data_IF_083686998816
#
_entry.id   IF_083686998816
#
_cell.length_a   1.000
_cell.length_b   1.000
_cell.length_c   1.000
_cell.angle_alpha   90.00
_cell.angle_beta   90.00
_cell.angle_gamma   90.00
#
_symmetry.space_group_name_H-M   'P 1'
#
loop_
_entity.id
_entity.type
_entity.pdbx_description
1 polymer ?
#
# COMPACT_ATOMS: atom_id res chain seq x y z
N UNK A 1 -4.45 19.52 -20.38
CA UNK A 1 -3.38 20.55 -20.11
C UNK A 1 -2.27 19.81 -19.34
N UNK A 2 -2.45 19.42 -18.61
CA UNK A 2 -1.30 18.88 -17.85
C UNK A 2 -0.67 17.52 -17.86
N UNK A 3 -1.24 16.68 -18.41
CA UNK A 3 -0.49 15.15 -19.34
C UNK A 3 -0.14 15.75 -20.74
N UNK A 4 -0.43 16.85 -20.92
CA UNK A 4 0.64 16.89 -22.51
C UNK A 4 2.04 17.37 -22.23
N UNK A 5 2.10 17.82 -20.71
CA UNK A 5 3.68 18.45 -20.02
C UNK A 5 4.51 16.23 -20.05
N UNK A 6 3.70 15.85 -19.32
CA UNK A 6 4.10 14.30 -18.61
C UNK A 6 3.08 13.61 -18.00
N UNK A 7 2.80 12.44 -18.38
CA UNK A 7 1.94 11.49 -18.16
C UNK A 7 1.66 11.36 -16.00
N UNK A 8 2.97 11.65 -15.29
CA UNK A 8 2.75 12.23 -14.26
C UNK A 8 2.19 13.11 -13.44
N UNK A 9 2.16 13.98 -14.20
CA UNK A 9 1.79 15.98 -13.92
C UNK A 9 -0.09 15.60 -13.43
N UNK A 10 -0.11 15.99 -12.34
CA UNK A 10 -1.61 15.92 -12.32
C UNK A 10 -2.32 16.88 -11.43
N UNK A 11 -3.28 17.92 -11.73
CA UNK A 11 -4.39 18.70 -10.94
C UNK A 11 -4.74 18.05 -10.09
N UNK A 12 -4.95 18.36 -8.37
CA UNK A 12 -5.76 17.94 -7.73
C UNK A 12 -6.42 19.38 -7.06
N UNK A 13 -7.79 18.90 -6.93
CA UNK A 13 -8.41 19.53 -6.26
C UNK A 13 -8.64 19.57 -4.46
N UNK A 14 -8.98 20.51 -4.10
CA UNK A 14 -8.76 20.16 -2.20
C UNK A 14 -8.90 18.86 -1.51
N UNK A 15 -10.39 18.67 -2.59
CA UNK A 15 -10.97 16.93 -2.30
C UNK A 15 -9.59 15.90 -2.16
N UNK A 16 -9.20 16.07 -3.21
CA UNK A 16 -8.38 15.09 -4.12
C UNK A 16 -7.12 15.23 -3.16
N UNK A 17 -6.33 16.05 -2.95
CA UNK A 17 -5.46 16.76 -2.26
C UNK A 17 -5.54 16.20 -1.14
N UNK A 18 -6.70 16.27 -0.46
CA UNK A 18 -6.97 15.74 1.04
C UNK A 18 -6.54 14.31 0.90
N UNK A 19 -7.23 13.79 -0.02
CA UNK A 19 -7.47 12.00 0.03
C UNK A 19 -5.88 11.86 -0.25
N UNK A 20 -5.30 12.38 -1.32
CA UNK A 20 -3.96 11.75 -1.31
C UNK A 20 -2.71 12.10 -0.33
N UNK A 21 -3.04 13.15 0.82
CA UNK A 21 -2.48 13.23 1.74
C UNK A 21 -2.41 12.06 2.71
N UNK A 22 -3.63 11.85 2.85
CA UNK A 22 -4.88 10.50 3.44
C UNK A 22 -3.79 9.77 3.24
N UNK A 23 -3.78 8.71 2.19
CA UNK A 23 -3.29 7.65 1.26
C UNK A 23 -1.84 8.02 1.77
N UNK A 24 -0.93 8.74 2.13
CA UNK A 24 0.21 8.95 2.11
C UNK A 24 0.80 8.58 3.48
N UNK A 25 -0.27 9.06 4.40
CA UNK A 25 -0.14 9.00 5.78
C UNK A 25 -0.35 7.81 6.40
N UNK A 26 -0.27 6.50 5.85
CA UNK A 26 -0.17 5.25 6.37
C UNK A 26 -1.44 4.55 6.79
N UNK A 27 -2.50 5.22 6.37
CA UNK A 27 -3.89 5.24 7.11
C UNK A 27 -4.65 5.71 6.20
N UNK A 28 -5.58 5.18 6.10
CA UNK A 28 -6.89 5.48 5.20
C UNK A 28 -8.27 5.66 6.12
N UNK A 29 -8.87 6.55 5.76
CA UNK A 29 -10.29 7.03 6.04
C UNK A 29 -11.20 6.31 5.40
N UNK A 30 -12.03 4.62 6.20
CA UNK A 30 -12.80 3.97 5.23
C UNK A 30 -13.97 2.86 6.09
N UNK A 31 -14.32 2.30 5.74
CA UNK A 31 -15.09 0.94 6.56
C UNK A 31 -13.88 -0.02 7.22
N UNK A 32 -12.58 -0.66 6.33
CA UNK A 32 -11.66 -1.19 6.90
C UNK A 32 -11.62 -2.34 6.52
N UNK A 33 -12.26 -3.14 5.17
CA UNK A 33 -12.40 -4.11 4.52
C UNK A 33 -12.04 -4.64 3.49
N UNK A 34 -11.30 -5.87 3.30
CA UNK A 34 -11.10 -6.35 1.59
C UNK A 34 -12.08 -6.58 0.94
N UNK A 35 -12.52 -6.16 -0.29
CA UNK A 35 -13.78 -6.22 -1.53
C UNK A 35 -13.15 -6.64 -2.29
N UNK A 36 -13.97 -7.91 -3.23
CA UNK A 36 -13.75 -7.81 -4.49
C UNK A 36 -14.49 -8.53 -5.41
N UNK A 37 -14.39 -8.53 -6.27
CA UNK A 37 -15.65 -8.85 -7.74
C UNK A 37 -15.72 -10.38 -7.83
N UNK A 38 -16.97 -10.51 -8.05
CA UNK A 38 -17.43 -11.92 -8.80
C UNK A 38 -17.98 -11.32 -10.35
N UNK A 39 -17.20 -12.04 -11.17
CA UNK A 39 -17.55 -11.54 -12.70
C UNK A 39 -18.03 -12.98 -13.11
N UNK A 40 -18.46 -12.65 -14.18
CA UNK A 40 -19.10 -13.79 -15.43
C UNK A 40 -17.93 -14.20 -16.19
N UNK A 41 -18.13 -15.10 -16.79
CA UNK A 41 -16.88 -15.92 -17.86
C UNK A 41 -16.43 -15.18 -18.77
N UNK A 42 -17.43 -13.88 -19.02
CA UNK A 42 -17.01 -13.06 -20.02
C UNK A 42 -16.30 -11.64 -19.38
N UNK A 43 -16.08 -11.89 -17.95
CA UNK A 43 -15.37 -10.77 -17.35
C UNK A 43 -16.12 -9.44 -16.95
N UNK A 44 -17.49 -9.53 -17.27
CA UNK A 44 -18.88 -8.46 -16.70
C UNK A 44 -18.39 -8.74 -15.11
N UNK A 45 -18.40 -7.40 -14.53
CA UNK A 45 -18.48 -7.65 -13.15
C UNK A 45 -20.73 -7.99 -12.62
N UNK A 46 -20.46 -8.65 -11.91
CA UNK A 46 -21.86 -9.21 -11.78
C UNK A 46 -22.14 -8.47 -10.08
N UNK A 47 -21.06 -8.59 -8.81
CA UNK A 47 -21.25 -8.15 -8.04
C UNK A 47 -20.09 -7.79 -7.28
N UNK A 48 -20.10 -6.96 -6.20
CA UNK A 48 -18.88 -6.64 -5.19
C UNK A 48 -18.65 -7.36 -3.69
N UNK A 49 -18.90 -8.01 -3.55
CA UNK A 49 -18.28 -9.13 -2.00
C UNK A 49 -17.41 -8.36 -1.47
N UNK A 50 -17.86 -8.65 0.50
CA UNK A 50 -16.75 -8.63 1.36
C UNK A 50 -15.87 -9.74 1.30
N UNK A 51 -14.28 -9.50 1.08
CA UNK A 51 -13.37 -10.66 1.17
C UNK A 51 -13.36 -10.59 2.56
N UNK A 52 -12.60 -9.94 3.70
CA UNK A 52 -11.80 -9.78 4.57
C UNK A 52 -12.93 -8.51 5.68
N UNK A 53 -13.19 -8.55 6.97
CA UNK A 53 -12.88 -7.41 7.72
C UNK A 53 -11.64 -7.54 8.22
N UNK A 54 -11.13 -6.49 8.69
CA UNK A 54 -9.83 -6.29 9.09
C UNK A 54 -10.17 -6.01 10.75
N UNK A 55 -9.06 -6.47 11.10
CA UNK A 55 -9.59 -6.93 12.96
C UNK A 55 -9.92 -5.46 13.86
N UNK A 56 -10.68 -5.33 14.40
CA UNK A 56 -11.04 -3.87 14.98
C UNK A 56 -10.98 -3.10 13.98
N UNK A 57 -11.23 -3.46 12.74
CA UNK A 57 -12.31 -1.55 11.71
C UNK A 57 -13.41 -1.66 11.90
N UNK A 58 -14.24 -1.03 11.57
CA UNK A 58 -15.10 -0.09 11.67
C UNK A 58 -16.38 -1.30 11.07
N UNK A 59 -15.96 -1.67 9.65
CA UNK A 59 -16.88 -3.01 9.07
C UNK A 59 -16.93 -4.52 10.05
N UNK A 60 -15.89 -4.95 10.98
CA UNK A 60 -15.62 -5.89 11.44
C UNK A 60 -16.91 -5.35 12.81
N UNK A 61 -16.73 -4.34 13.28
CA UNK A 61 -17.44 -4.10 14.79
C UNK A 61 -19.05 -3.63 14.18
N UNK A 62 -19.48 -3.07 12.84
CA UNK A 62 -20.79 -3.29 12.56
C UNK A 62 -21.06 -4.87 11.76
N UNK A 63 -20.12 -5.39 11.84
CA UNK A 63 -20.74 -7.16 11.63
C UNK A 63 -21.11 -7.42 10.25
N UNK A 64 -20.07 -6.84 9.15
CA UNK A 64 -19.96 -7.56 7.86
C UNK A 64 -19.36 -8.44 8.33
N UNK A 65 -19.41 -9.53 7.29
CA UNK A 65 -18.83 -11.10 7.31
C UNK A 65 -18.57 -11.02 5.70
N UNK A 66 -17.77 -12.48 5.55
CA UNK A 66 -17.15 -12.72 4.17
C UNK A 66 -18.17 -13.41 3.36
N UNK A 67 -18.79 -13.08 2.27
CA UNK A 67 -19.30 -13.34 1.35
C UNK A 67 -20.65 -12.30 1.33
N UNK A 68 -21.16 -11.27 1.97
CA UNK A 68 -21.93 -10.11 2.17
C UNK A 68 -21.68 -8.99 0.88
N UNK A 69 -22.58 -9.18 -0.41
CA UNK A 69 -22.61 -8.84 -1.31
C UNK A 69 -23.17 -7.29 -0.50
N UNK A 70 -22.37 -6.34 -1.66
CA UNK A 70 -22.78 -4.69 -1.47
C UNK A 70 -23.33 -4.24 -2.54
N UNK A 71 -25.01 -3.94 -2.30
CA UNK A 71 -26.02 -3.87 -2.69
C UNK A 71 -25.90 -2.34 -3.21
N UNK A 72 -25.56 -1.36 -2.32
CA UNK A 72 -26.22 -0.01 -2.05
C UNK A 72 -25.03 0.70 -1.23
N UNK A 73 -24.71 1.44 -1.41
CA UNK A 73 -24.04 2.36 -0.68
C UNK A 73 -24.64 4.18 -0.34
N UNK A 74 -24.97 4.19 0.61
CA UNK A 74 -25.66 6.35 0.68
C UNK A 74 -26.75 6.42 -0.32
N UNK A 75 -27.46 5.11 -0.53
CA UNK A 75 -28.29 5.11 -1.54
C UNK A 75 -28.23 5.05 -3.38
N UNK A 76 -26.69 4.77 -3.58
CA UNK A 76 -26.37 4.70 -4.95
C UNK A 76 -26.10 2.99 -4.79
N UNK A 77 -26.41 2.51 -5.91
CA UNK A 77 -26.43 0.96 -6.25
C UNK A 77 -25.16 1.13 -6.55
N UNK A 78 -24.72 -0.50 -6.28
CA UNK A 78 -23.48 -1.02 -5.95
C UNK A 78 -23.31 -2.07 -7.29
N UNK A 79 -24.46 -2.42 -7.60
CA UNK A 79 -24.41 -3.80 -8.60
C UNK A 79 -23.93 -3.30 -10.11
N UNK A 80 -22.93 -4.51 -10.73
CA UNK A 80 -22.65 -3.85 -11.93
C UNK A 80 -21.46 -3.18 -12.05
N UNK A 81 -21.10 -2.54 -10.59
CA UNK A 81 -20.37 -1.55 -10.61
C UNK A 81 -18.77 -2.56 -10.35
N UNK A 82 -17.22 -2.21 -10.51
CA UNK A 82 -16.29 -2.80 -9.99
C UNK A 82 -15.64 -2.56 -8.18
N UNK A 83 -15.01 -3.10 -7.67
CA UNK A 83 -14.22 -3.06 -6.77
C UNK A 83 -14.12 -1.96 -6.02
N UNK A 84 -13.53 -1.50 -7.58
CA UNK A 84 -12.72 0.06 -7.50
C UNK A 84 -13.59 1.08 -7.39
N UNK A 85 -14.67 1.07 -8.32
CA UNK A 85 -15.73 2.52 -8.00
C UNK A 85 -16.32 2.09 -6.38
N UNK A 86 -16.63 0.80 -6.21
CA UNK A 86 -17.31 0.39 -4.80
C UNK A 86 -16.53 1.40 -3.63
N UNK A 87 -15.03 1.08 -4.15
CA UNK A 87 -14.42 1.04 -2.97
C UNK A 87 -14.33 2.42 -2.69
N UNK A 88 -14.45 3.30 -3.92
CA UNK A 88 -14.63 5.00 -3.71
C UNK A 88 -15.81 5.39 -3.08
N UNK A 89 -17.09 4.61 -2.80
CA UNK A 89 -17.95 4.88 -1.98
C UNK A 89 -17.54 4.59 -0.42
N UNK A 90 -17.11 3.52 -0.40
CA UNK A 90 -16.69 3.16 0.87
C UNK A 90 -16.02 3.95 1.62
N UNK A 91 -14.96 4.83 0.46
CA UNK A 91 -13.81 5.89 1.50
C UNK A 91 -14.62 7.09 1.72
N UNK A 92 -14.02 7.61 2.54
CA UNK A 92 -15.02 9.45 2.99
C UNK A 92 -14.04 9.83 4.06
N UNK A 93 -14.14 10.87 4.48
CA UNK A 93 -14.00 11.79 5.50
C UNK A 93 -13.98 11.08 7.19
N UNK A 94 -13.24 11.10 8.01
CA UNK A 94 -13.03 10.13 9.45
C UNK A 94 -14.43 10.93 10.07
N UNK A 95 -15.48 9.95 11.01
CA UNK A 95 -16.21 10.39 11.45
C UNK A 95 -17.63 10.39 10.85
N UNK A 96 -17.54 10.59 9.11
CA UNK A 96 -18.69 10.47 8.41
C UNK A 96 -19.41 9.17 8.29
N UNK A 97 -21.04 8.79 7.98
CA UNK A 97 -21.27 7.70 7.90
C UNK A 97 -21.69 7.23 6.01
N UNK A 98 -20.89 5.67 6.21
CA UNK A 98 -21.45 5.14 5.23
C UNK A 98 -22.63 3.87 5.45
N UNK A 99 -23.89 4.26 4.80
CA UNK A 99 -25.05 3.63 4.79
C UNK A 99 -24.97 1.99 3.67
N UNK A 100 -24.35 0.84 3.98
CA UNK A 100 -24.70 0.11 3.25
C UNK A 100 -26.01 -0.41 2.86
N UNK A 101 -26.41 -0.79 2.22
CA UNK A 101 -27.40 -2.28 1.82
C UNK A 101 -26.80 -3.43 1.37
N UNK A 102 -26.61 -4.18 2.54
CA UNK A 102 -25.67 -5.82 2.30
C UNK A 102 -27.07 -6.82 2.32
N UNK A 103 -26.48 -7.94 1.23
CA UNK A 103 -27.34 -8.77 0.65
C UNK A 103 -26.51 -10.41 1.74
N UNK A 104 -26.90 -10.74 2.42
CA UNK A 104 -25.85 -11.57 3.64
C UNK A 104 -25.78 -13.26 2.47
N UNK A 105 -24.70 -13.54 2.53
CA UNK A 105 -24.42 -14.72 1.93
C UNK A 105 -25.05 -16.41 1.96
N UNK A 106 -25.82 -17.26 1.22
CA UNK A 106 -26.58 -17.89 1.94
C UNK A 106 -28.19 -18.27 2.09
N UNK A 107 -28.39 -16.86 3.23
CA UNK A 107 -30.00 -16.44 3.22
C UNK A 107 -30.66 -15.36 2.28
N UNK A 108 -30.19 -14.90 1.62
CA UNK A 108 -30.29 -13.62 0.63
C UNK A 108 -31.01 -12.60 1.20
N UNK A 109 -31.01 -12.22 2.53
CA UNK A 109 -31.58 -11.47 3.27
C UNK A 109 -31.00 -10.13 3.20
N UNK A 110 -31.67 -8.97 2.72
CA UNK A 110 -30.70 -7.94 3.08
C UNK A 110 -30.93 -7.00 4.47
N UNK A 111 -29.62 -6.23 4.15
CA UNK A 111 -30.09 -5.83 5.64
C UNK A 111 -29.33 -4.18 5.27
N UNK A 112 -29.63 -3.44 6.10
CA UNK A 112 -29.19 -1.93 6.29
C UNK A 112 -27.79 -1.63 7.68
N UNK A 113 -26.75 -1.51 7.05
CA UNK A 113 -25.72 -1.24 8.04
C UNK A 113 -24.91 -0.13 8.02
N UNK A 114 -25.47 0.32 9.31
CA UNK A 114 -24.80 2.07 8.98
C UNK A 114 -23.29 1.78 10.10
N UNK A 115 -22.49 2.54 8.90
CA UNK A 115 -20.76 2.17 9.44
C UNK A 115 -20.07 3.48 9.56
N UNK A 116 -19.45 4.12 10.86
CA UNK A 116 -19.00 5.60 10.89
C UNK A 116 -17.30 5.19 10.61
N UNK A 117 -17.17 5.91 9.08
CA UNK A 117 -15.99 5.70 9.12
C UNK A 117 -14.65 6.42 9.63
N UNK A 118 -13.75 5.20 10.22
CA UNK A 118 -12.75 5.49 10.95
C UNK A 118 -11.11 5.65 9.95
N UNK A 119 -10.27 5.82 10.72
CA UNK A 119 -8.85 5.57 10.44
C UNK A 119 -8.26 3.89 10.43
N UNK A 120 -7.95 3.55 9.39
CA UNK A 120 -8.15 2.30 9.03
C UNK A 120 -6.61 1.87 8.37
N UNK A 121 -5.41 1.46 9.88
CA UNK A 121 -3.87 1.01 8.94
C UNK A 121 -4.17 0.22 7.70
N UNK A 122 -3.07 1.41 7.19
CA UNK A 122 -2.59 0.70 5.52
C UNK A 122 -0.45 0.18 5.82
N UNK A 123 -0.07 -0.71 6.22
CA UNK A 123 1.02 -0.77 6.92
C UNK A 123 1.79 -1.15 5.00
N UNK A 124 2.84 -0.80 5.17
CA UNK A 124 4.12 -0.32 4.06
C UNK A 124 4.32 -2.45 4.11
N UNK A 125 5.05 -2.97 4.91
CA UNK A 125 4.67 -3.97 5.22
C UNK A 125 3.99 -5.13 5.32
N UNK A 126 3.50 -5.77 4.12
CA UNK A 126 2.24 -6.68 4.36
C UNK A 126 2.37 -7.58 5.38
N UNK A 127 3.72 -8.48 4.91
CA UNK A 127 4.33 -9.50 5.76
C UNK A 127 5.56 -9.67 5.95
N UNK A 128 6.36 -9.99 7.11
CA UNK A 128 7.30 -10.25 7.51
C UNK A 128 7.68 -11.91 8.30
N UNK A 129 8.60 -12.68 7.77
CA UNK A 129 8.96 -13.70 8.27
C UNK A 129 10.41 -14.42 7.62
N UNK A 130 10.57 -15.88 8.44
CA UNK A 130 11.93 -16.39 7.93
C UNK A 130 11.33 -17.31 6.83
N UNK A 131 11.13 -17.07 5.62
CA UNK A 131 10.94 -18.61 4.47
C UNK A 131 11.79 -19.67 4.78
N UNK A 132 13.11 -19.31 5.20
CA UNK A 132 14.06 -20.83 5.23
C UNK A 132 15.06 -20.63 6.50
N UNK A 133 15.74 -21.72 7.07
CA UNK A 133 16.95 -21.36 7.93
C UNK A 133 17.78 -20.27 7.29
N UNK A 134 18.11 -18.96 7.86
CA UNK A 134 18.68 -18.09 7.95
C UNK A 134 18.05 -16.79 6.98
N UNK A 135 17.07 -16.93 6.21
CA UNK A 135 16.61 -16.16 5.40
C UNK A 135 15.29 -15.62 5.62
N UNK A 136 15.34 -14.78 6.03
CA UNK A 136 14.33 -13.41 5.94
C UNK A 136 13.35 -12.75 4.87
N UNK A 137 12.40 -12.41 5.03
CA UNK A 137 11.39 -12.19 3.78
C UNK A 137 10.86 -11.23 4.34
N UNK A 138 11.02 -9.93 3.63
CA UNK A 138 9.93 -8.64 4.12
C UNK A 138 9.30 -8.16 2.79
N UNK A 139 7.54 -8.14 2.69
CA UNK A 139 6.95 -7.88 1.62
C UNK A 139 6.72 -6.68 1.81
N UNK A 140 7.09 -5.43 1.40
CA UNK A 140 7.43 -4.04 1.21
C UNK A 140 6.46 -4.10 0.20
N UNK A 141 4.97 -4.39 -0.07
CA UNK A 141 4.04 -4.61 -1.03
C UNK A 141 3.16 -3.35 -0.81
N UNK A 142 3.44 -2.60 0.06
CA UNK A 142 1.97 -1.54 0.48
C UNK A 142 2.22 -0.02 0.22
N UNK A 143 3.21 0.14 -0.17
CA UNK A 143 4.31 1.75 -0.97
C UNK A 143 4.97 1.95 0.25
N UNK A 144 5.40 3.18 -0.17
CA UNK A 144 6.02 4.02 0.76
C UNK A 144 5.36 5.17 1.06
N UNK A 145 4.79 4.43 2.45
CA UNK A 145 4.05 5.82 3.53
C UNK A 145 4.64 5.40 4.98
N UNK A 146 4.47 7.06 5.64
CA UNK A 146 4.85 7.99 6.41
C UNK A 146 5.72 6.59 7.22
N UNK A 147 5.17 5.52 7.48
CA UNK A 147 5.27 4.33 8.63
C UNK A 147 6.43 3.41 8.33
N UNK A 148 6.85 3.18 7.05
CA UNK A 148 7.94 1.78 5.90
C UNK A 148 9.02 1.77 7.18
N UNK A 149 9.76 3.23 7.14
CA UNK A 149 11.25 2.80 8.08
C UNK A 149 10.92 2.38 9.17
N UNK A 150 9.92 2.79 9.81
CA UNK A 150 9.68 1.78 11.44
C UNK A 150 9.56 0.68 11.49
N UNK A 151 8.59 0.43 10.47
CA UNK A 151 8.03 -1.32 10.15
C UNK A 151 9.00 -2.03 9.96
N UNK A 152 10.35 -1.34 8.82
CA UNK A 152 11.35 -2.20 8.26
C UNK A 152 12.49 -2.35 9.16
N UNK A 153 12.42 -1.56 10.14
CA UNK A 153 13.27 -1.61 11.32
C UNK A 153 13.14 -2.54 12.41
N UNK A 154 11.71 -2.35 12.44
CA UNK A 154 11.32 -3.11 13.20
C UNK A 154 11.33 -5.30 13.00
N UNK A 155 11.02 -5.01 11.56
CA UNK A 155 10.95 -6.26 11.08
C UNK A 155 11.99 -6.90 10.79
N UNK A 156 13.54 -6.21 10.52
CA UNK A 156 14.95 -6.03 10.42
C UNK A 156 15.14 -6.26 11.97
N UNK A 157 14.64 -5.84 13.17
CA UNK A 157 14.80 -6.50 14.39
C UNK A 157 14.76 -7.93 14.72
N UNK A 158 13.20 -8.09 14.08
CA UNK A 158 12.83 -9.46 14.68
C UNK A 158 13.27 -10.54 13.78
N UNK A 159 14.12 -10.29 12.97
CA UNK A 159 13.98 -11.24 11.87
C UNK A 159 15.49 -11.47 12.23
N UNK A 160 16.10 -10.77 12.61
CA UNK A 160 17.91 -11.01 12.87
C UNK A 160 17.78 -11.51 14.07
N UNK A 161 16.79 -11.21 15.53
CA UNK A 161 16.79 -12.31 16.65
C UNK A 161 15.75 -13.59 16.02
N UNK A 162 15.21 -13.99 15.08
CA UNK A 162 15.04 -15.16 14.65
C UNK A 162 16.47 -16.04 13.87
N UNK A 163 17.51 -15.28 13.89
CA UNK A 163 18.80 -15.93 13.38
C UNK A 163 18.29 -15.58 11.64
N UNK A 164 18.17 -14.63 10.91
CA UNK A 164 18.07 -14.17 9.59
C UNK A 164 20.05 -13.80 9.16
N UNK A 165 20.18 -14.20 8.56
CA UNK A 165 21.64 -13.89 7.68
C UNK A 165 21.18 -13.22 6.50
N UNK A 166 20.33 -13.37 5.81
CA UNK A 166 20.22 -13.06 4.34
C UNK A 166 18.79 -12.16 4.20
N UNK A 167 18.80 -11.21 3.13
CA UNK A 167 17.14 -10.98 3.11
C UNK A 167 17.13 -10.62 1.85
N UNK A 168 15.54 -11.31 1.43
CA UNK A 168 14.49 -11.13 -0.01
C UNK A 168 13.72 -9.83 0.64
N UNK A 169 13.90 -8.81 -0.01
CA UNK A 169 12.69 -7.62 0.03
C UNK A 169 12.11 -7.39 -1.33
N UNK A 170 10.86 -7.95 -1.30
CA UNK A 170 9.98 -7.87 -1.62
C UNK A 170 9.10 -6.91 -1.99
N UNK A 171 9.18 -5.79 -3.14
CA UNK A 171 8.54 -5.06 -4.21
C UNK A 171 8.07 -4.82 -4.77
N UNK A 172 7.23 -5.57 -5.32
CA UNK A 172 6.47 -6.30 -6.60
C UNK A 172 5.07 -5.56 -6.04
N UNK A 173 4.88 -4.84 -7.09
CA UNK A 173 3.99 -3.62 -6.80
C UNK A 173 3.83 -2.77 -6.46
N UNK A 174 4.57 -2.65 -5.82
CA UNK A 174 4.96 -1.37 -4.99
C UNK A 174 4.91 -0.15 -6.06
N UNK A 175 3.76 0.49 -6.15
CA UNK A 175 4.14 1.53 -7.03
C UNK A 175 5.08 3.00 -6.80
N UNK A 176 5.41 3.13 -5.37
CA UNK A 176 6.62 4.09 -4.99
C UNK A 176 5.91 4.60 -3.52
N UNK A 177 5.77 5.76 -3.51
CA UNK A 177 5.45 6.90 -2.57
C UNK A 177 6.83 7.75 -2.24
N UNK A 178 6.15 7.98 -0.91
CA UNK A 178 7.62 9.18 0.19
C UNK A 178 9.18 8.59 -0.21
N UNK A 179 9.75 9.70 -1.03
CA UNK A 179 11.08 9.46 -1.42
C UNK A 179 12.07 9.51 -0.06
N UNK A 180 10.93 10.19 0.29
CA UNK A 180 11.97 10.13 2.33
C UNK A 180 11.87 8.87 2.48
N UNK A 181 11.33 8.15 2.92
CA UNK A 181 10.99 6.75 3.41
C UNK A 181 11.99 5.56 2.64
N UNK A 182 12.06 6.10 1.35
CA UNK A 182 12.77 4.99 0.60
C UNK A 182 13.87 5.28 0.77
N UNK A 183 14.29 6.71 0.77
CA UNK A 183 15.82 7.11 1.04
C UNK A 183 16.23 6.34 2.84
N UNK A 184 15.50 6.58 3.31
CA UNK A 184 15.65 5.94 4.97
C UNK A 184 16.39 4.06 4.79
N UNK A 185 15.35 3.60 4.20
CA UNK A 185 15.53 2.03 3.83
C UNK A 185 16.82 1.87 3.40
N UNK A 186 17.30 2.67 1.69
CA UNK A 186 17.80 1.87 0.72
C UNK A 186 19.40 2.78 2.08
N UNK A 187 19.46 4.00 3.05
CA UNK A 187 20.70 4.12 3.96
C UNK A 187 20.74 2.88 4.98
N UNK A 188 19.86 2.05 5.18
CA UNK A 188 19.99 1.05 6.07
C UNK A 188 21.36 0.42 5.73
N UNK A 189 21.28 0.25 4.41
CA UNK A 189 22.39 -0.52 3.43
C UNK A 189 23.24 -0.35 3.44
N UNK A 190 23.38 1.12 3.00
CA UNK A 190 24.78 1.94 2.21
C UNK A 190 25.57 2.66 3.33
N UNK A 191 26.67 2.73 3.63
CA UNK A 191 27.76 3.79 4.29
C UNK A 191 27.63 5.19 3.42
N UNK A 192 27.94 5.54 5.17
CA UNK A 192 28.08 7.19 4.86
C UNK A 192 29.04 7.60 3.30
N UNK A 193 28.46 8.63 2.46
CA UNK A 193 28.96 8.60 1.12
C UNK A 193 28.53 8.40 0.23
N UNK A 194 28.56 7.07 0.30
CA UNK A 194 27.80 6.49 -0.89
C UNK A 194 26.34 7.33 -1.56
N UNK A 195 26.38 7.28 -2.86
CA UNK A 195 24.81 8.05 -3.19
C UNK A 195 24.47 6.95 -3.00
N UNK A 196 22.76 7.27 -2.76
CA UNK A 196 21.20 6.97 -3.14
C UNK A 196 20.72 7.08 -4.03
N UNK A 197 20.28 8.41 -4.35
CA UNK A 197 20.18 9.26 -6.10
C UNK A 197 20.52 10.77 -6.00
N UNK A 198 19.81 11.32 -7.08
CA UNK A 198 20.39 12.00 -7.94
C UNK A 198 18.91 12.57 -8.06
N UNK A 199 18.46 14.07 -7.93
CA UNK A 199 17.35 14.79 -8.36
C UNK A 199 18.32 15.42 -9.16
N UNK A 200 17.51 15.92 -10.59
CA UNK A 200 17.82 17.28 -11.39
C UNK A 200 16.57 17.59 -12.16
N UNK A 201 16.74 18.73 -11.50
CA UNK A 201 15.39 20.40 -12.18
C UNK A 201 15.96 20.56 -13.29
N UNK A 202 14.86 21.65 -13.40
CA UNK A 202 15.15 21.99 -15.00
C UNK A 202 16.59 23.46 -15.26
N UNK A 203 15.74 24.16 -13.83
CA UNK A 203 17.08 25.25 -13.34
C UNK A 203 18.58 25.17 -13.26
N UNK A 204 19.32 25.68 -13.70
CA UNK A 204 20.60 25.58 -13.21
C UNK A 204 20.89 26.14 -11.86
N UNK A 205 21.73 24.94 -11.12
CA UNK A 205 21.63 24.37 -9.32
C UNK A 205 20.69 24.01 -8.67
N UNK A 206 19.42 23.58 -9.70
CA UNK A 206 18.45 22.59 -8.69
C UNK A 206 18.78 21.21 -9.05
N UNK A 207 20.04 20.86 -8.61
CA UNK A 207 20.80 19.44 -8.85
C UNK A 207 20.98 19.05 -7.95
N UNK A 208 20.28 18.04 -7.21
CA UNK A 208 20.57 18.03 -5.80
C UNK A 208 21.57 16.20 -5.74
N UNK A 209 22.29 15.83 -4.87
CA UNK A 209 22.69 14.32 -4.47
C UNK A 209 22.27 13.86 -3.29
N UNK A 210 21.73 13.13 -3.22
CA UNK A 210 21.77 12.41 -1.60
C UNK A 210 22.30 11.12 -1.33
N UNK A 211 23.50 11.55 -0.45
CA UNK A 211 24.18 10.37 -0.03
C UNK A 211 23.70 10.18 1.21
N UNK A 212 24.20 8.59 1.55
CA UNK A 212 23.79 7.84 2.67
C UNK A 212 24.77 8.81 3.83
N UNK A 213 24.33 8.75 5.26
CA UNK A 213 24.72 9.06 6.28
C UNK A 213 24.80 8.48 7.57
N UNK A 214 24.67 6.81 6.95
CA UNK A 214 24.67 5.61 8.08
C UNK A 214 26.10 5.22 8.08
N UNK A 215 26.49 5.22 9.51
CA UNK A 215 27.47 4.73 10.04
C UNK A 215 28.01 3.14 10.11
N UNK A 216 26.96 2.69 10.25
CA UNK A 216 27.33 1.59 11.05
C UNK A 216 25.86 0.70 9.81
N UNK A 217 26.01 0.38 8.43
CA UNK A 217 25.47 -0.16 7.63
C UNK A 217 24.98 -1.64 7.68
N UNK A 218 23.56 -2.14 7.06
CA UNK A 218 23.26 -3.37 7.38
C UNK A 218 24.33 -4.18 6.70
N UNK A 219 25.37 -5.14 7.45
CA UNK A 219 26.20 -5.71 6.76
C UNK A 219 25.21 -7.73 6.18
N UNK A 220 23.85 -7.27 6.27
CA UNK A 220 22.92 -8.88 5.54
C UNK A 220 22.63 -8.73 3.77
N UNK A 221 23.64 -9.45 3.25
CA UNK A 221 23.62 -9.91 1.80
C UNK A 221 21.24 -9.60 1.23
N UNK A 222 21.21 -8.77 0.77
CA UNK A 222 19.76 -8.71 0.53
C UNK A 222 19.57 -9.21 -1.14
N UNK A 223 18.74 -9.48 -1.21
CA UNK A 223 18.02 -9.56 -2.74
C UNK A 223 17.10 -8.84 -3.11
N UNK A 224 16.29 -8.10 -3.91
CA UNK A 224 15.49 -7.38 -4.15
C UNK A 224 14.18 -8.21 -5.54
N UNK A 225 12.97 -8.00 -4.79
CA UNK A 225 12.46 -8.94 -5.84
C UNK A 225 11.50 -7.62 -6.19
N UNK A 226 11.55 -7.52 -7.75
CA UNK A 226 10.76 -6.56 -8.33
C UNK A 226 9.56 -6.70 -9.63
N UNK A 227 8.77 -6.32 -10.11
CA UNK A 227 8.07 -6.29 -10.86
C UNK A 227 7.73 -5.14 -12.01
N UNK A 228 6.80 -5.11 -13.04
CA UNK A 228 7.20 -4.38 -14.15
C UNK A 228 5.74 -3.09 -13.34
N UNK A 229 5.23 -3.27 -12.29
CA UNK A 229 4.01 -2.96 -11.67
C UNK A 229 5.01 -1.86 -10.27
N UNK A 230 6.39 -2.53 -9.87
CA UNK A 230 7.39 -1.24 -9.37
C UNK A 230 7.61 -0.27 -9.54
N UNK A 231 7.34 0.85 -9.16
CA UNK A 231 8.10 2.55 -9.65
C UNK A 231 8.46 2.74 -8.70
N UNK A 232 8.98 4.49 -9.54
CA UNK A 232 9.16 5.58 -8.59
C UNK A 232 10.44 4.98 -7.27
N UNK A 233 9.72 5.04 -5.85
CA UNK A 233 10.51 4.98 -4.28
C UNK A 233 10.66 3.57 -4.81
N UNK A 234 9.80 2.39 -5.31
CA UNK A 234 10.23 1.33 -5.32
C UNK A 234 11.55 1.31 -6.29
N UNK A 235 12.09 1.74 -6.88
CA UNK A 235 12.65 1.66 -8.02
C UNK A 235 14.09 2.02 -7.64
N UNK A 236 14.54 2.77 -6.31
CA UNK A 236 15.85 2.83 -5.95
C UNK A 236 16.11 1.83 -5.26
N UNK A 237 17.10 1.46 -5.44
CA UNK A 237 17.94 -0.31 -5.23
C UNK A 237 19.10 0.29 -4.73
N UNK A 238 19.85 -0.40 -3.61
CA UNK A 238 21.43 0.11 -2.91
C UNK A 238 21.91 -0.69 -3.98
N UNK A 239 23.35 0.27 -4.21
CA UNK A 239 24.22 -0.59 -5.05
C UNK A 239 24.83 -1.44 -4.76
N UNK A 240 24.26 -2.12 -3.81
CA UNK A 240 24.81 -3.64 -3.24
C UNK A 240 23.84 -4.73 -3.16
N UNK A 241 22.48 -4.48 -3.76
CA UNK A 241 21.49 -5.50 -3.87
C UNK A 241 21.94 -6.20 -5.49
N UNK A 242 21.85 -7.97 -5.45
CA UNK A 242 21.11 -7.96 -6.78
C UNK A 242 20.17 -8.17 -6.92
N UNK A 243 19.59 -7.34 -8.00
CA UNK A 243 18.01 -7.16 -8.54
C UNK A 243 18.00 -8.72 -9.61
N UNK A 244 16.87 -9.09 -9.03
CA UNK A 244 16.41 -10.34 -10.15
C UNK A 244 14.81 -9.95 -10.10
N UNK A 245 14.56 -9.71 -11.38
CA UNK A 245 13.44 -9.61 -11.70
C UNK A 245 12.79 -11.35 -12.11
N UNK A 246 11.55 -11.48 -11.36
CA UNK A 246 10.76 -12.06 -11.71
C UNK A 246 9.50 -11.94 -12.83
N UNK A 247 9.83 -12.67 -13.66
CA UNK A 247 8.93 -12.80 -15.66
C UNK A 247 7.74 -12.83 -14.81
#
# INVERSE_FOLDING_TARGET
MLHTLDPHSNYFDAKEFEQFRTDQSSKYFGIGATIGDLSDAKGNVLATYIKATFENAPANRAGLRYGDKIVEVNGTSMVGKNFTEVRNFLRGPRGTAAKLVVERYGTGKRETVEIIRDAVAQPSIAEAYIIRPGVGYIAMTGGFNQTTYAEFAQSMQILKAQGMQQLVLDLRNNGGGLVSQAYRVANAFLGRGQTIFTQKGRLEGTADTYRAENQSPEDVPVVLLVNRNSASASEFSPVRCKTTTAL
#
